data_IF_018456867663
#
_entry.id   IF_018456867663
#
_cell.length_a   1.000
_cell.length_b   1.000
_cell.length_c   1.000
_cell.angle_alpha   90.00
_cell.angle_beta   90.00
_cell.angle_gamma   90.00
#
_symmetry.space_group_name_H-M   'P 1'
#
loop_
_entity.id
_entity.type
_entity.pdbx_description
1 polymer ?
#
# COMPACT_ATOMS: atom_id res chain seq x y z
N UNK A 1 26.84 -13.57 -31.36
CA UNK A 1 25.69 -13.46 -30.93
C UNK A 1 25.47 -14.85 -29.69
N UNK A 2 26.28 -15.60 -29.83
CA UNK A 2 26.41 -16.45 -29.21
C UNK A 2 26.92 -15.98 -27.71
N UNK A 3 28.16 -15.62 -27.32
CA UNK A 3 28.31 -14.48 -26.77
C UNK A 3 27.53 -13.99 -25.42
N UNK A 4 26.36 -12.90 -26.42
CA UNK A 4 25.32 -12.06 -25.60
C UNK A 4 24.45 -13.48 -25.06
N UNK A 5 24.19 -14.32 -25.61
CA UNK A 5 23.33 -15.22 -24.90
C UNK A 5 23.72 -15.87 -23.58
N UNK A 6 24.91 -16.50 -23.39
CA UNK A 6 25.19 -16.45 -22.34
C UNK A 6 25.46 -16.24 -21.21
N UNK A 7 25.91 -14.66 -21.38
CA UNK A 7 25.92 -13.20 -20.56
C UNK A 7 24.30 -13.53 -19.81
N UNK A 8 23.45 -13.50 -21.14
CA UNK A 8 22.09 -12.81 -20.57
C UNK A 8 21.55 -13.93 -19.71
N UNK A 9 21.69 -14.97 -20.16
CA UNK A 9 21.14 -16.48 -19.51
C UNK A 9 21.65 -16.52 -17.80
N UNK A 10 23.10 -16.28 -17.25
CA UNK A 10 23.24 -15.90 -16.12
C UNK A 10 22.87 -14.17 -15.42
N UNK A 11 22.55 -13.31 -16.10
CA UNK A 11 21.94 -12.19 -15.78
C UNK A 11 20.62 -12.28 -15.47
N UNK A 12 19.73 -13.21 -16.11
CA UNK A 12 18.15 -13.44 -15.90
C UNK A 12 18.09 -13.71 -14.13
N UNK A 13 18.58 -14.16 -13.57
CA UNK A 13 18.87 -14.78 -11.99
C UNK A 13 19.29 -13.09 -11.12
N UNK A 14 20.40 -12.80 -12.16
CA UNK A 14 20.64 -10.96 -10.86
C UNK A 14 19.70 -10.44 -11.41
N UNK A 15 18.88 -10.13 -12.68
CA UNK A 15 17.87 -9.12 -13.00
C UNK A 15 16.75 -9.49 -12.07
N UNK A 16 16.33 -10.54 -11.78
CA UNK A 16 14.82 -11.03 -10.89
C UNK A 16 15.46 -10.70 -9.59
N UNK A 17 16.38 -10.90 -9.18
CA UNK A 17 16.90 -10.76 -7.30
C UNK A 17 17.43 -9.23 -7.29
N UNK A 18 17.50 -8.10 -8.41
CA UNK A 18 17.57 -7.08 -8.36
C UNK A 18 16.51 -6.24 -8.35
N UNK A 19 15.47 -6.59 -9.18
CA UNK A 19 13.90 -6.29 -9.44
C UNK A 19 13.47 -6.63 -8.01
N UNK A 20 13.55 -7.99 -7.62
CA UNK A 20 12.45 -8.15 -6.32
C UNK A 20 13.28 -7.51 -4.94
N UNK A 21 14.62 -7.17 -4.45
CA UNK A 21 14.97 -5.92 -3.61
C UNK A 21 14.87 -4.59 -3.79
N UNK A 22 14.60 -4.10 -5.25
CA UNK A 22 13.88 -3.14 -5.84
C UNK A 22 12.37 -3.02 -5.14
N UNK A 23 11.65 -4.09 -5.27
CA UNK A 23 9.92 -4.47 -4.91
C UNK A 23 10.12 -4.46 -3.62
N UNK A 24 11.15 -4.62 -2.68
CA UNK A 24 11.01 -5.36 -1.31
C UNK A 24 11.14 -3.76 -0.83
N UNK A 25 12.34 -3.04 -1.08
CA UNK A 25 12.46 -1.52 -1.08
C UNK A 25 10.86 -0.66 -0.67
N UNK A 26 10.32 -0.78 -2.37
CA UNK A 26 8.92 -0.39 -2.56
C UNK A 26 7.75 -0.43 -1.63
N UNK A 27 7.56 -1.70 -1.23
CA UNK A 27 6.96 -1.83 -0.75
C UNK A 27 6.96 -1.70 0.83
N UNK A 28 8.22 -1.39 1.43
CA UNK A 28 8.63 -0.79 2.37
C UNK A 28 8.79 0.67 2.73
N UNK A 29 8.97 1.47 1.48
CA UNK A 29 8.38 2.94 0.99
C UNK A 29 6.59 2.89 1.11
N UNK A 30 6.24 2.26 0.46
CA UNK A 30 4.47 2.06 0.67
C UNK A 30 4.48 2.28 2.43
N UNK A 31 4.76 1.09 2.85
CA UNK A 31 4.29 0.58 4.40
C UNK A 31 4.29 2.00 5.36
N UNK A 32 6.18 2.58 5.05
CA UNK A 32 6.01 3.88 5.76
C UNK A 32 5.10 4.79 5.11
N UNK A 33 4.77 5.09 4.33
CA UNK A 33 3.73 5.91 3.66
C UNK A 33 2.52 5.84 4.43
N UNK A 34 2.26 4.45 4.14
CA UNK A 34 0.60 4.13 4.96
C UNK A 34 0.65 4.70 6.61
N UNK A 35 1.79 4.23 7.44
CA UNK A 35 1.80 4.85 8.89
C UNK A 35 2.06 6.38 8.56
N UNK A 36 2.26 6.94 7.79
CA UNK A 36 2.55 8.55 8.08
C UNK A 36 1.06 9.04 7.85
N UNK A 37 0.59 8.03 6.59
CA UNK A 37 -0.44 8.83 6.42
C UNK A 37 -1.85 8.39 7.16
N UNK A 38 -1.71 7.40 8.08
CA UNK A 38 -2.65 7.26 9.09
C UNK A 38 -2.42 8.04 10.41
N UNK A 39 -1.03 8.29 10.73
CA UNK A 39 -1.17 9.17 11.70
C UNK A 39 -1.35 10.67 11.78
N UNK A 40 -1.24 11.09 10.51
CA UNK A 40 -1.92 12.60 9.72
C UNK A 40 -3.01 12.58 10.27
N UNK A 41 -4.04 11.71 9.82
CA UNK A 41 -5.46 11.46 10.12
C UNK A 41 -5.78 11.39 11.57
N UNK A 42 -5.53 10.48 12.63
CA UNK A 42 -5.26 10.55 13.40
C UNK A 42 -5.48 12.21 14.33
N UNK A 43 -3.66 12.58 13.70
CA UNK A 43 -3.40 13.68 14.43
C UNK A 43 -4.68 15.17 13.97
N UNK A 44 -5.21 14.79 12.76
CA UNK A 44 -6.31 15.99 12.71
C UNK A 44 -7.35 15.99 13.04
N UNK A 45 -8.24 15.00 13.16
CA UNK A 45 -9.19 14.10 14.33
C UNK A 45 -8.90 14.78 15.52
N UNK A 46 -7.48 14.69 16.02
CA UNK A 46 -7.40 14.89 17.27
C UNK A 46 -7.50 16.60 17.46
N UNK A 47 -7.01 17.23 16.61
CA UNK A 47 -7.06 18.69 16.69
C UNK A 47 -8.90 18.92 16.53
N UNK A 48 -9.05 18.41 15.79
CA UNK A 48 -10.96 18.63 15.34
C UNK A 48 -11.78 18.63 16.64
N UNK A 49 -11.24 17.56 17.75
CA UNK A 49 -12.24 17.10 18.79
C UNK A 49 -11.91 17.43 19.79
N UNK A 50 -10.42 18.18 19.86
CA UNK A 50 -9.43 18.97 21.19
C UNK A 50 -10.56 20.55 21.77
N UNK A 51 -11.39 19.60 22.80
CA UNK A 51 -12.16 21.27 23.20
C UNK A 51 -13.88 20.65 23.69
N UNK A 52 -14.31 19.13 22.82
CA UNK A 52 -15.28 18.36 23.34
C UNK A 52 -14.80 18.11 25.09
N UNK A 53 -16.11 18.35 25.72
CA UNK A 53 -15.98 18.35 27.43
C UNK A 53 -16.13 16.26 27.58
N UNK A 54 -16.58 16.01 26.68
CA UNK A 54 -16.39 14.04 26.76
C UNK A 54 -15.96 13.50 25.73
N UNK A 55 -14.32 13.67 25.75
CA UNK A 55 -13.48 13.16 24.92
C UNK A 55 -13.24 11.77 25.24
N UNK A 56 -13.36 11.02 24.27
CA UNK A 56 -12.60 9.89 24.80
C UNK A 56 -11.03 10.01 25.11
N UNK A 57 -10.51 9.62 26.02
CA UNK A 57 -9.40 9.50 26.25
C UNK A 57 -8.56 8.29 26.37
N UNK A 58 -7.70 8.18 24.59
CA UNK A 58 -7.35 6.89 24.30
C UNK A 58 -5.69 7.44 24.62
N UNK A 59 -5.37 5.64 24.92
CA UNK A 59 -3.82 5.92 25.38
C UNK A 59 -3.44 6.22 24.27
N UNK A 60 -1.71 7.05 24.03
CA UNK A 60 -1.35 7.15 22.93
C UNK A 60 -0.84 6.28 22.08
N UNK A 61 -0.47 5.26 22.80
CA UNK A 61 -0.45 3.82 22.73
C UNK A 61 -0.90 2.78 21.60
N UNK A 62 -1.66 3.32 21.50
CA UNK A 62 -3.26 2.63 21.10
C UNK A 62 -3.02 2.53 19.66
N UNK A 63 -4.02 1.14 19.11
CA UNK A 63 -3.91 1.27 17.32
C UNK A 63 -4.61 2.50 17.08
N UNK A 64 -3.84 3.03 15.55
CA UNK A 64 -4.20 4.09 15.29
C UNK A 64 -5.60 4.39 14.42
N UNK A 65 -6.29 3.08 14.39
CA UNK A 65 -7.84 2.96 13.84
C UNK A 65 -8.61 2.82 14.86
N UNK A 66 -8.58 2.51 16.01
CA UNK A 66 -9.07 2.45 17.24
C UNK A 66 -9.25 3.66 17.96
N UNK A 67 -8.10 4.71 17.48
CA UNK A 67 -8.55 6.17 17.83
C UNK A 67 -9.50 6.64 17.11
N UNK A 68 -9.02 6.70 15.40
CA UNK A 68 -9.92 7.15 14.62
C UNK A 68 -11.47 6.93 15.18
N UNK A 69 -11.94 5.83 15.21
CA UNK A 69 -12.98 4.45 15.61
C UNK A 69 -13.66 5.76 16.65
N UNK A 70 -12.95 6.52 17.67
CA UNK A 70 -13.22 6.71 18.89
C UNK A 70 -13.99 8.34 18.71
N UNK A 71 -12.99 8.90 17.65
CA UNK A 71 -12.86 10.16 17.88
C UNK A 71 -14.06 10.53 16.25
N UNK A 72 -14.68 9.52 16.47
CA UNK A 72 -15.50 9.20 15.22
C UNK A 72 -17.08 8.88 16.06
N UNK A 73 -17.22 8.15 16.87
CA UNK A 73 -18.00 8.09 17.73
C UNK A 73 -18.24 9.30 18.60
N UNK A 74 -17.26 10.07 19.15
CA UNK A 74 -17.23 11.42 19.93
C UNK A 74 -17.99 12.28 19.16
N UNK A 75 -17.85 12.46 17.44
CA UNK A 75 -18.53 13.39 16.07
C UNK A 75 -19.64 12.69 16.50
N UNK A 76 -19.97 11.78 16.01
CA UNK A 76 -21.38 11.25 15.96
C UNK A 76 -22.64 11.30 17.48
N UNK A 77 -21.65 11.82 18.69
CA UNK A 77 -22.30 11.85 19.67
C UNK A 77 -22.93 13.13 19.52
N UNK A 78 -21.81 13.92 19.59
CA UNK A 78 -22.03 15.81 19.31
C UNK A 78 -23.46 15.94 18.62
N UNK A 79 -23.33 15.00 17.46
CA UNK A 79 -23.73 15.81 16.21
C UNK A 79 -25.82 15.23 16.41
N UNK A 80 -25.73 14.30 17.39
CA UNK A 80 -27.25 13.78 17.43
C UNK A 80 -27.64 15.27 18.50
N UNK A 81 -29.40 15.22 17.70
CA UNK A 81 -30.13 16.41 17.93
C UNK A 81 -30.34 16.34 19.56
N UNK A 82 -30.14 15.37 20.53
CA UNK A 82 -30.00 15.15 22.10
C UNK A 82 -29.25 16.04 22.80
N UNK A 83 -27.87 16.09 21.78
CA UNK A 83 -26.22 16.51 22.45
C UNK A 83 -26.60 17.76 22.95
N UNK A 84 -25.31 17.98 23.74
CA UNK A 84 -25.27 19.54 24.11
C UNK A 84 -25.28 20.92 23.15
N UNK A 85 -26.01 21.65 23.46
CA UNK A 85 -25.58 22.70 21.98
C UNK A 85 -24.27 23.58 22.24
N UNK A 86 -23.78 23.38 23.81
CA UNK A 86 -22.72 24.06 23.36
C UNK A 86 -21.30 23.51 23.04
N UNK A 87 -21.57 21.89 22.88
CA UNK A 87 -20.69 21.35 22.52
C UNK A 87 -20.69 21.12 20.50
N UNK A 88 -21.91 21.07 20.22
CA UNK A 88 -22.44 21.54 18.69
C UNK A 88 -21.59 22.88 18.36
N UNK A 89 -22.14 23.95 19.22
CA UNK A 89 -21.39 25.29 18.59
C UNK A 89 -19.54 25.24 18.68
N UNK A 90 -18.43 24.57 19.19
CA UNK A 90 -17.47 24.76 19.37
C UNK A 90 -17.05 23.40 17.83
N UNK A 91 -18.09 22.20 17.74
CA UNK A 91 -18.19 21.68 16.48
C UNK A 91 -17.96 22.34 15.37
N UNK A 92 -19.03 23.33 15.06
CA UNK A 92 -19.32 24.08 14.24
C UNK A 92 -18.40 24.86 13.44
N UNK A 93 -17.62 26.03 14.64
CA UNK A 93 -16.41 26.82 14.40
C UNK A 93 -15.30 26.34 13.67
N UNK A 94 -14.75 24.37 14.40
CA UNK A 94 -14.07 23.87 13.87
C UNK A 94 -14.01 23.17 12.54
N UNK A 95 -15.28 22.76 11.74
CA UNK A 95 -15.48 22.44 10.76
C UNK A 95 -14.85 23.03 9.55
N UNK A 96 -14.70 24.20 9.74
CA UNK A 96 -13.79 24.76 8.47
C UNK A 96 -12.57 24.52 8.91
N UNK A 97 -11.86 23.95 9.98
CA UNK A 97 -10.36 23.82 10.02
C UNK A 97 -10.46 22.74 9.29
N UNK A 98 -11.33 21.81 9.66
CA UNK A 98 -11.36 20.14 8.59
C UNK A 98 -11.43 20.58 7.23
N UNK A 99 -12.06 21.29 6.75
CA UNK A 99 -12.60 21.47 5.25
C UNK A 99 -11.09 21.97 4.77
N UNK A 100 -10.29 23.29 5.10
CA UNK A 100 -8.84 23.56 4.97
C UNK A 100 -7.90 22.13 4.39
N UNK A 101 -7.98 21.63 5.91
CA UNK A 101 -7.04 19.63 5.80
C UNK A 101 -7.38 19.32 4.61
N UNK A 102 -8.39 19.48 3.90
CA UNK A 102 -8.84 18.24 3.00
C UNK A 102 -7.80 17.48 1.73
N UNK A 103 -6.42 17.93 1.92
CA UNK A 103 -5.60 17.45 0.90
C UNK A 103 -5.36 15.96 1.48
N UNK A 104 -5.90 16.17 2.80
CA UNK A 104 -5.62 14.38 3.51
C UNK A 104 -6.26 13.53 2.81
N UNK A 105 -7.32 14.02 2.17
CA UNK A 105 -8.39 12.54 1.33
C UNK A 105 -8.08 12.24 -0.40
N UNK A 106 -7.07 12.83 -0.61
CA UNK A 106 -6.70 12.71 -1.95
C UNK A 106 -5.77 11.74 -2.18
N UNK A 107 -6.16 10.57 -2.15
CA UNK A 107 -4.62 9.46 -2.31
C UNK A 107 -4.74 8.18 -3.57
N UNK A 108 -5.37 8.74 -4.62
CA UNK A 108 -5.52 8.00 -5.61
C UNK A 108 -3.36 7.89 -6.07
N UNK A 109 -2.75 8.71 -5.52
CA UNK A 109 -1.21 8.21 -6.02
C UNK A 109 -0.87 6.99 -5.07
N UNK A 110 -0.99 6.43 -4.12
CA UNK A 110 -1.06 5.75 -3.06
C UNK A 110 -1.91 3.93 -3.43
N UNK A 111 -3.25 4.13 -3.77
CA UNK A 111 -4.14 3.57 -4.38
C UNK A 111 -3.74 2.80 -5.57
N UNK A 112 -3.51 3.71 -6.46
CA UNK A 112 -2.51 3.31 -8.03
C UNK A 112 -1.24 2.48 -8.32
N UNK A 113 -0.35 3.08 -6.86
CA UNK A 113 1.06 2.70 -6.56
C UNK A 113 1.33 1.16 -6.29
N UNK A 114 0.20 0.80 -4.87
CA UNK A 114 -0.17 -0.16 -4.52
C UNK A 114 -0.62 -1.49 -5.35
N UNK A 115 -1.46 -1.27 -6.69
CA UNK A 115 -2.23 -1.83 -6.97
C UNK A 115 -1.27 -2.40 -8.52
N UNK A 116 -0.22 -1.62 -8.76
CA UNK A 116 1.18 -1.71 -9.56
C UNK A 116 2.00 -2.19 -9.01
N UNK A 117 2.12 -2.38 -8.02
CA UNK A 117 3.27 -3.31 -7.22
C UNK A 117 2.34 -4.89 -6.87
N UNK A 118 1.13 -4.99 -6.68
CA UNK A 118 0.48 -6.44 -6.82
C UNK A 118 0.52 -6.88 -8.28
N UNK A 119 0.33 -6.11 -9.16
CA UNK A 119 0.55 -6.79 -10.45
C UNK A 119 1.57 -7.24 -10.59
N UNK A 120 2.59 -6.73 -10.56
CA UNK A 120 3.87 -6.99 -10.86
C UNK A 120 4.85 -8.02 -10.16
N UNK A 121 3.93 -8.62 -9.26
CA UNK A 121 4.13 -9.58 -8.22
C UNK A 121 4.22 -11.06 -9.32
N UNK A 122 3.26 -10.85 -10.24
CA UNK A 122 2.72 -11.91 -11.21
C UNK A 122 3.50 -11.74 -12.25
N UNK A 123 4.47 -11.02 -12.35
CA UNK A 123 5.47 -10.91 -13.38
C UNK A 123 6.80 -11.74 -12.96
N UNK A 124 7.19 -12.19 -11.85
CA UNK A 124 8.33 -12.85 -11.31
C UNK A 124 8.27 -14.54 -12.31
N UNK A 125 7.27 -14.84 -11.69
CA UNK A 125 6.96 -16.27 -12.06
C UNK A 125 7.18 -17.02 -13.93
N UNK A 126 6.95 -15.26 -14.23
CA UNK A 126 6.75 -15.28 -15.96
C UNK A 126 8.44 -15.04 -16.02
N UNK A 127 8.70 -13.68 -15.68
CA UNK A 127 10.66 -14.23 -15.43
C UNK A 127 11.33 -15.12 -15.44
N UNK A 128 10.49 -16.08 -14.58
CA UNK A 128 11.76 -17.07 -14.25
C UNK A 128 11.53 -18.11 -15.06
N UNK A 129 10.18 -18.23 -15.76
CA UNK A 129 10.14 -19.27 -17.50
C UNK A 129 10.82 -18.62 -18.58
N UNK A 130 10.52 -17.16 -18.59
CA UNK A 130 11.30 -16.56 -19.70
C UNK A 130 12.72 -16.64 -19.45
N UNK A 131 13.70 -16.69 -18.22
CA UNK A 131 15.04 -16.84 -18.33
C UNK A 131 15.26 -18.12 -18.64
N UNK A 132 14.72 -19.10 -18.02
CA UNK A 132 14.70 -20.97 -18.54
C UNK A 132 14.66 -21.03 -20.16
N UNK A 133 13.94 -20.50 -20.61
CA UNK A 133 13.50 -20.43 -22.36
C UNK A 133 14.71 -19.60 -23.08
N UNK A 134 15.47 -18.71 -22.64
CA UNK A 134 17.03 -18.44 -22.84
C UNK A 134 18.07 -19.09 -22.61
N UNK A 135 18.12 -19.40 -21.29
CA UNK A 135 18.92 -20.26 -20.86
C UNK A 135 19.18 -21.67 -22.19
N UNK A 136 17.58 -22.06 -21.82
CA UNK A 136 17.76 -23.39 -22.81
C UNK A 136 18.23 -23.25 -24.35
N UNK A 137 17.63 -21.68 -25.02
CA UNK A 137 18.37 -21.66 -26.24
C UNK A 137 19.49 -21.10 -26.50
N UNK A 138 20.47 -20.74 -25.74
CA UNK A 138 21.65 -20.48 -25.63
C UNK A 138 22.63 -21.52 -25.82
N UNK A 139 21.41 -22.39 -25.02
CA UNK A 139 22.29 -24.11 -24.63
C UNK A 139 22.37 -24.86 -26.33
N UNK A 140 21.20 -24.91 -26.61
CA UNK A 140 21.11 -25.48 -27.98
C UNK A 140 22.06 -25.04 -29.07
N UNK A 141 22.15 -23.43 -29.36
CA UNK A 141 22.91 -22.90 -29.79
C UNK A 141 24.45 -23.17 -30.18
N UNK A 142 24.88 -23.43 -28.87
CA UNK A 142 26.36 -23.64 -28.69
C UNK A 142 26.84 -25.26 -29.13
N UNK A 143 25.84 -25.70 -29.75
CA UNK A 143 26.61 -27.55 -29.92
C UNK A 143 26.61 -28.01 -31.69
N UNK A 144 26.47 -26.28 -32.45
CA UNK A 144 26.43 -26.41 -33.35
C UNK A 144 28.07 -26.35 -34.42
N UNK A 145 29.40 -26.87 -33.44
CA UNK A 145 30.23 -26.74 -33.94
C UNK A 145 31.63 -26.96 -32.56
N UNK A 146 31.09 -27.65 -32.02
CA UNK A 146 32.64 -27.67 -30.89
C UNK A 146 32.22 -29.47 -30.46
N UNK A 147 33.82 -29.32 -29.82
CA UNK A 147 34.09 -30.89 -29.44
C UNK A 147 32.97 -31.48 -28.70
N UNK A 148 32.47 -32.92 -28.36
CA UNK A 148 30.94 -33.51 -27.65
C UNK A 148 31.56 -33.39 -26.40
N UNK A 149 33.04 -33.66 -25.98
CA UNK A 149 33.21 -33.65 -24.37
C UNK A 149 32.60 -32.04 -23.68
N UNK A 150 33.21 -30.90 -24.33
CA UNK A 150 33.35 -29.58 -24.02
C UNK A 150 31.42 -29.18 -24.38
N UNK A 151 30.91 -29.57 -25.43
CA UNK A 151 29.10 -29.13 -25.67
C UNK A 151 28.57 -29.90 -24.32
N UNK A 152 28.93 -30.93 -24.03
CA UNK A 152 28.36 -31.42 -23.08
C UNK A 152 27.95 -30.84 -21.78
N UNK A 153 29.46 -30.36 -21.41
CA UNK A 153 29.53 -29.15 -20.01
C UNK A 153 29.19 -27.82 -19.82
N UNK A 154 29.03 -27.86 -21.35
CA UNK A 154 28.48 -25.97 -21.26
C UNK A 154 26.98 -26.29 -21.46
N UNK A 155 26.24 -26.91 -21.97
CA UNK A 155 24.74 -27.93 -21.80
C UNK A 155 24.20 -27.62 -20.21
N UNK A 156 25.48 -28.53 -18.96
CA UNK A 156 24.65 -28.67 -18.29
C UNK A 156 25.02 -27.45 -17.55
N UNK A 157 26.32 -26.96 -17.34
CA UNK A 157 26.04 -25.18 -16.88
C UNK A 157 24.47 -24.28 -17.32
N UNK A 158 24.63 -24.69 -18.72
CA UNK A 158 22.80 -23.71 -19.02
C UNK A 158 21.47 -24.17 -18.24
N UNK A 159 21.54 -26.28 -18.10
CA UNK A 159 20.32 -26.11 -17.49
C UNK A 159 20.37 -25.86 -16.37
N UNK A 160 21.55 -25.63 -15.39
CA UNK A 160 22.28 -25.43 -14.14
C UNK A 160 21.32 -23.91 -13.73
N UNK A 161 21.75 -22.76 -14.70
CA UNK A 161 21.42 -21.38 -15.02
C UNK A 161 19.45 -21.30 -14.91
N UNK A 162 19.24 -22.38 -15.97
CA UNK A 162 17.63 -22.28 -16.56
C UNK A 162 16.72 -22.88 -15.10
N UNK A 163 17.01 -23.44 -14.50
CA UNK A 163 16.51 -24.02 -13.09
C UNK A 163 16.58 -22.62 -12.00
N UNK A 164 17.69 -22.08 -11.63
CA UNK A 164 18.05 -21.02 -10.93
C UNK A 164 17.20 -19.58 -11.31
N UNK A 165 16.66 -19.76 -12.59
CA UNK A 165 16.17 -18.46 -12.89
C UNK A 165 14.95 -18.82 -12.66
N UNK A 166 14.40 -20.12 -12.56
CA UNK A 166 13.08 -20.46 -12.50
C UNK A 166 12.82 -20.55 -10.83
N UNK A 167 13.41 -20.82 -10.23
CA UNK A 167 13.60 -20.92 -8.82
C UNK A 167 13.70 -19.61 -7.76
N UNK A 168 14.25 -18.49 -8.70
CA UNK A 168 14.45 -17.48 -8.00
C UNK A 168 13.31 -16.55 -8.98
N UNK A 169 12.53 -17.18 -9.50
CA UNK A 169 11.19 -16.21 -10.09
C UNK A 169 9.96 -16.50 -9.38
N UNK A 170 10.16 -18.23 -9.09
CA UNK A 170 9.03 -18.69 -7.87
C UNK A 170 9.24 -18.19 -6.74
N UNK A 171 10.24 -18.28 -6.05
CA UNK A 171 11.06 -17.76 -4.56
C UNK A 171 10.38 -16.49 -4.60
N UNK A 172 11.39 -15.38 -5.52
CA UNK A 172 10.72 -14.11 -5.55
C UNK A 172 9.17 -13.98 -5.45
N UNK A 173 7.83 -14.33 -6.65
CA UNK A 173 6.83 -14.54 -6.31
C UNK A 173 5.70 -14.49 -5.00
N UNK A 174 6.77 -15.59 -4.30
CA UNK A 174 6.18 -16.11 -3.13
C UNK A 174 6.33 -15.16 -2.05
N UNK A 175 7.57 -14.94 -1.88
CA UNK A 175 8.30 -13.70 -0.98
C UNK A 175 7.19 -12.54 -0.97
N UNK A 176 6.93 -11.60 -2.18
CA UNK A 176 6.15 -11.20 -2.65
C UNK A 176 4.66 -11.19 -2.51
N UNK A 177 3.97 -12.05 -3.02
CA UNK A 177 3.11 -12.46 -2.92
C UNK A 177 2.75 -12.22 -0.75
N UNK A 178 3.32 -13.04 0.13
CA UNK A 178 3.36 -13.45 1.51
C UNK A 178 3.48 -11.60 2.05
N UNK A 179 4.64 -11.08 1.86
CA UNK A 179 4.56 -9.42 2.06
C UNK A 179 3.74 -8.57 1.53
N UNK A 180 2.87 -8.85 0.51
CA UNK A 180 1.76 -8.05 0.37
C UNK A 180 0.14 -8.34 0.40
N UNK A 181 0.38 -9.87 1.16
CA UNK A 181 -1.03 -9.94 2.58
C UNK A 181 -0.66 -9.28 3.54
N UNK A 182 0.34 -9.13 3.88
CA UNK A 182 0.82 -8.46 5.46
C UNK A 182 0.27 -6.79 5.43
N UNK A 183 0.82 -6.31 4.05
CA UNK A 183 0.59 -4.84 3.86
C UNK A 183 -0.95 -4.79 3.71
N UNK A 184 -1.77 -5.51 2.53
CA UNK A 184 -2.72 -5.68 2.06
C UNK A 184 -4.10 -5.20 3.68
N UNK A 185 -3.90 -5.65 4.49
CA UNK A 185 -4.28 -5.57 5.81
C UNK A 185 -4.44 -3.90 6.46
N UNK A 186 -2.97 -3.15 6.33
CA UNK A 186 -2.80 -2.36 6.69
C UNK A 186 -3.28 -1.15 5.49
N UNK A 187 -3.39 -1.07 4.51
CA UNK A 187 -3.75 -0.79 3.29
C UNK A 187 -5.54 -0.29 3.54
N UNK A 188 -5.81 -1.89 3.99
CA UNK A 188 -7.43 -1.37 3.60
C UNK A 188 -7.80 -1.08 4.89
N UNK A 189 -7.00 -1.26 6.16
CA UNK A 189 -7.75 -0.21 7.06
C UNK A 189 -7.95 1.48 6.96
N UNK A 190 -6.42 1.64 6.01
CA UNK A 190 -6.73 3.00 5.91
C UNK A 190 -7.79 3.58 4.96
N UNK A 191 -7.66 2.79 3.79
CA UNK A 191 -9.02 3.22 3.03
C UNK A 191 -10.06 3.20 3.89
N UNK A 192 -10.47 2.34 4.33
CA UNK A 192 -11.53 2.34 5.62
C UNK A 192 -11.97 3.07 6.08
N UNK A 193 -10.82 3.60 6.75
CA UNK A 193 -10.96 4.72 8.01
C UNK A 193 -11.13 6.13 6.80
N UNK A 194 -10.29 6.63 5.78
CA UNK A 194 -10.48 7.78 5.47
C UNK A 194 -12.07 7.50 4.37
N UNK A 195 -12.48 6.64 3.88
CA UNK A 195 -14.18 6.61 3.71
C UNK A 195 -14.85 7.05 5.25
N UNK A 196 -14.82 6.20 6.00
CA UNK A 196 -15.68 6.32 7.49
C UNK A 196 -15.51 7.78 7.98
N UNK A 197 -14.25 8.38 7.93
CA UNK A 197 -13.41 10.10 8.70
C UNK A 197 -14.84 11.36 7.41
N UNK A 198 -14.79 10.55 6.09
CA UNK A 198 -15.45 11.52 4.88
C UNK A 198 -16.58 11.31 5.41
N UNK A 199 -16.95 10.64 5.12
CA UNK A 199 -18.99 10.04 5.54
C UNK A 199 -19.29 10.72 6.75
N UNK A 200 -18.94 11.04 7.78
CA UNK A 200 -18.97 11.23 8.98
C UNK A 200 -18.62 12.60 8.96
N UNK A 201 -17.62 13.33 8.56
CA UNK A 201 -17.69 15.14 8.24
C UNK A 201 -18.52 15.70 7.63
N UNK A 202 -19.18 14.66 6.15
CA UNK A 202 -20.12 15.52 5.50
C UNK A 202 -21.40 15.23 6.38
N UNK A 203 -21.79 13.92 6.84
CA UNK A 203 -22.79 14.13 8.04
C UNK A 203 -23.08 15.24 8.93
N UNK A 204 -21.55 15.72 9.59
CA UNK A 204 -21.46 16.51 10.71
C UNK A 204 -21.97 18.15 9.95
N UNK A 205 -21.19 18.26 8.76
CA UNK A 205 -21.94 19.41 8.51
C UNK A 205 -22.91 19.36 7.58
N UNK A 206 -23.21 18.41 7.15
CA UNK A 206 -25.30 18.93 6.89
C UNK A 206 -25.74 18.95 7.97
N UNK A 207 -25.50 18.23 9.37
CA UNK A 207 -26.17 18.40 10.19
C UNK A 207 -25.95 19.63 10.98
N UNK A 208 -24.88 20.15 11.15
CA UNK A 208 -24.28 21.78 11.99
C UNK A 208 -25.04 22.77 11.35
N UNK A 209 -25.01 22.43 9.70
CA UNK A 209 -25.65 23.59 8.85
C UNK A 209 -27.02 23.66 9.05
N UNK A 210 -28.42 22.60 9.19
CA UNK A 210 -29.58 22.50 9.31
C UNK A 210 -29.51 23.38 10.90
N UNK A 211 -28.88 22.77 12.18
CA UNK A 211 -28.72 23.84 12.86
C UNK A 211 -28.52 25.00 13.08
N UNK A 212 -27.80 25.37 12.32
CA UNK A 212 -27.57 26.99 12.99
C UNK A 212 -28.34 27.91 11.29
N UNK A 213 -28.81 26.79 10.32
CA UNK A 213 -29.89 27.53 9.45
C UNK A 213 -31.20 27.70 10.43
N UNK A 214 -32.05 27.04 11.52
CA UNK A 214 -32.91 27.26 11.77
C UNK A 214 -33.15 28.31 13.08
N UNK A 215 -31.74 28.62 13.37
CA UNK A 215 -31.34 29.75 14.27
C UNK A 215 -31.40 30.71 13.73
N UNK A 216 -31.62 31.05 12.21
CA UNK A 216 -31.94 32.71 11.85
C UNK A 216 -33.27 33.03 11.31
N UNK A 217 -34.53 31.72 11.95
CA UNK A 217 -35.57 32.15 11.41
C UNK A 217 -36.69 32.81 12.69
N UNK A 218 -35.78 33.03 14.28
CA UNK A 218 -36.95 33.20 15.54
C UNK A 218 -36.35 35.04 15.50
#
# INVERSE_FOLDING_TARGET
MSQYLSQLSGLSTFLITVTFGAHVFFFFVLWLWSRRDLRGIASSLDDFTRGLKHRSVLDSTGHLSDQIEAFLADVNETIDSKANPADREVLSQRVHILDEKRRYLNSHFFETSYNICRTMIEAYPLAGVLGTILAMGAALQLNTGSETSSAINSIVSHFGDAIWSTFAGLAAAILLMFLNSILETSFLNLVENRQHVRDTVVRAKRELAFANGGSTEQ
#
